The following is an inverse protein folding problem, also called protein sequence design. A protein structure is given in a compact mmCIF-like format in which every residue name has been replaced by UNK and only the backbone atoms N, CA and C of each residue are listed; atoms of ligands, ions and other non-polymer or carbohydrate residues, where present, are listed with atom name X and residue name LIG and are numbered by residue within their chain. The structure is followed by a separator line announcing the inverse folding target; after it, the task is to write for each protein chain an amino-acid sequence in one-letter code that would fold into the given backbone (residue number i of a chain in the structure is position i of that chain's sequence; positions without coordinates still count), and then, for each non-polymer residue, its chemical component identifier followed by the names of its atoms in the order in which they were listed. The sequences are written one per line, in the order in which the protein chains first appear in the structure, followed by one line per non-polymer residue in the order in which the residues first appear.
data_IF_237042897479
#
_entry.id   IF_237042897479
#
_cell.length_a   1.000
_cell.length_b   1.000
_cell.length_c   1.000
_cell.angle_alpha   90.00
_cell.angle_beta   90.00
_cell.angle_gamma   90.00
#
_symmetry.space_group_name_H-M   'P 1'
#
loop_
_entity.id
_entity.type
_entity.pdbx_description
1 polymer ?
#
# COMPACT_ATOMS: atom_id res chain seq x y z
N UNK A 1 13.58 -10.72 19.63
CA UNK A 1 13.05 -10.51 21.28
C UNK A 1 12.50 -8.61 21.02
N UNK A 2 13.39 -7.99 20.26
CA UNK A 2 13.32 -6.48 20.35
C UNK A 2 11.50 -5.76 19.86
N UNK A 3 10.90 -6.83 18.49
CA UNK A 3 9.84 -6.13 18.01
C UNK A 3 8.75 -6.27 18.72
N UNK A 4 8.49 -7.15 19.83
CA UNK A 4 6.96 -7.11 20.74
C UNK A 4 7.27 -6.55 22.22
N UNK A 5 8.77 -6.09 22.65
CA UNK A 5 8.99 -5.61 23.66
C UNK A 5 8.67 -4.28 23.47
N UNK A 6 9.29 -3.72 22.09
CA UNK A 6 8.48 -2.19 21.70
C UNK A 6 7.06 -2.40 21.42
N UNK A 7 6.33 -3.09 21.27
CA UNK A 7 4.80 -2.86 20.78
C UNK A 7 3.94 -3.63 22.36
N UNK A 8 3.40 -3.19 23.04
CA UNK A 8 2.25 -3.99 24.24
C UNK A 8 1.22 -4.12 23.21
N UNK A 9 0.56 -4.00 22.46
CA UNK A 9 -0.75 -4.84 21.43
C UNK A 9 -0.12 -5.90 20.75
N UNK A 10 1.04 -5.91 20.56
CA UNK A 10 1.85 -7.21 20.11
C UNK A 10 2.30 -7.82 20.45
N UNK A 11 2.57 -7.97 21.99
CA UNK A 11 2.89 -8.77 23.07
C UNK A 11 1.67 -9.52 23.60
N UNK A 12 0.39 -9.00 23.26
CA UNK A 12 -1.14 -9.77 23.32
C UNK A 12 -1.56 -10.39 22.48
N UNK A 13 -1.16 -10.42 21.54
CA UNK A 13 -1.22 -11.57 20.21
C UNK A 13 -0.73 -12.71 20.64
N UNK A 14 -1.50 -14.07 19.80
CA UNK A 14 -0.71 -14.99 20.30
C UNK A 14 0.28 -15.47 19.30
N UNK A 15 1.31 -15.95 20.34
CA UNK A 15 2.64 -16.14 20.17
C UNK A 15 2.77 -17.01 18.66
N UNK A 16 1.93 -17.81 18.55
CA UNK A 16 2.50 -18.39 17.07
C UNK A 16 1.83 -17.79 16.06
N UNK A 17 0.84 -16.35 16.16
CA UNK A 17 0.50 -16.21 14.97
C UNK A 17 1.67 -14.91 14.68
N UNK A 18 2.58 -14.52 15.67
CA UNK A 18 3.59 -13.46 15.47
C UNK A 18 4.82 -14.46 15.09
N UNK A 19 5.35 -15.07 15.41
CA UNK A 19 6.10 -16.71 14.67
C UNK A 19 5.81 -16.79 13.20
N UNK A 20 4.24 -16.85 13.49
CA UNK A 20 4.39 -17.40 11.76
C UNK A 20 4.39 -15.97 10.66
N UNK A 21 3.83 -14.60 11.29
CA UNK A 21 4.31 -13.48 10.05
C UNK A 21 5.82 -13.13 10.04
N UNK A 22 6.10 -13.21 11.47
CA UNK A 22 7.93 -12.85 11.07
C UNK A 22 8.66 -14.04 10.24
N UNK A 23 8.03 -15.42 10.01
CA UNK A 23 8.30 -16.44 9.42
C UNK A 23 8.13 -15.61 7.65
N UNK A 24 6.50 -15.20 7.68
CA UNK A 24 6.44 -14.75 6.47
C UNK A 24 7.31 -13.52 5.89
N UNK A 25 7.88 -12.83 6.49
CA UNK A 25 8.65 -11.57 6.71
C UNK A 25 10.19 -12.18 6.21
N UNK A 26 10.35 -12.85 6.87
CA UNK A 26 11.85 -13.52 6.61
C UNK A 26 11.97 -14.48 5.01
N UNK A 27 11.13 -15.00 4.97
CA UNK A 27 10.58 -15.63 3.52
C UNK A 27 10.51 -14.61 2.29
N UNK A 28 10.15 -13.71 2.48
CA UNK A 28 10.17 -12.35 1.59
C UNK A 28 11.57 -11.81 2.10
N UNK A 29 12.17 -11.79 2.56
CA UNK A 29 14.16 -11.35 3.01
C UNK A 29 13.33 -9.54 3.25
N UNK A 30 11.90 -9.48 4.04
CA UNK A 30 11.74 -7.95 4.26
C UNK A 30 11.88 -7.83 5.86
N UNK A 31 12.62 -6.54 6.10
CA UNK A 31 12.59 -6.56 7.57
C UNK A 31 11.66 -5.90 8.59
N UNK A 32 11.36 -6.25 9.45
CA UNK A 32 9.91 -6.31 10.36
C UNK A 32 10.23 -4.62 10.75
N UNK A 33 11.65 -3.93 10.98
CA UNK A 33 11.48 -2.51 11.60
C UNK A 33 10.28 -1.67 10.69
N UNK A 34 9.34 -1.32 11.67
CA UNK A 34 8.41 -0.28 11.60
C UNK A 34 9.07 1.21 10.47
N UNK A 35 10.20 1.91 11.28
CA UNK A 35 11.11 2.53 10.47
C UNK A 35 11.13 3.06 8.99
N UNK A 36 11.50 1.44 8.50
CA UNK A 36 11.92 0.75 7.38
C UNK A 36 10.87 0.71 6.79
N UNK A 37 9.69 0.52 6.89
CA UNK A 37 8.36 0.33 6.27
C UNK A 37 8.00 -0.72 5.17
N UNK A 38 8.95 -1.44 4.92
CA UNK A 38 8.75 -2.73 4.29
C UNK A 38 7.55 -3.90 4.64
N UNK A 39 7.46 -4.59 6.01
CA UNK A 39 6.78 -5.20 6.41
C UNK A 39 6.00 -5.08 7.82
N UNK A 40 4.92 -5.20 8.28
CA UNK A 40 4.46 -4.78 9.67
C UNK A 40 3.60 -6.12 10.11
N UNK A 41 3.79 -6.64 11.60
CA UNK A 41 2.75 -7.52 12.27
C UNK A 41 1.79 -6.18 12.61
N UNK A 42 0.83 -6.77 12.73
CA UNK A 42 -0.17 -5.82 12.84
C UNK A 42 -1.44 -6.93 13.39
N UNK A 43 -1.50 -6.48 14.89
CA UNK A 43 -3.09 -7.28 15.27
C UNK A 43 -4.49 -6.88 15.72
N UNK A 44 -5.37 -8.27 15.01
CA UNK A 44 -6.33 -8.43 15.27
C UNK A 44 -7.56 -8.35 15.43
N UNK A 45 -8.40 -8.22 16.22
CA UNK A 45 -9.29 -9.45 16.73
C UNK A 45 -9.62 -10.51 16.30
N UNK A 46 -9.74 -11.50 16.22
CA UNK A 46 -10.09 -12.54 15.42
C UNK A 46 -11.10 -13.23 16.54
N UNK A 47 -12.32 -13.91 16.09
CA UNK A 47 -13.56 -14.53 16.73
C UNK A 47 -12.58 -15.86 16.40
N UNK A 48 -12.56 -16.93 17.71
CA UNK A 48 -11.84 -18.45 17.82
C UNK A 48 -13.17 -19.16 17.33
N UNK A 49 -13.43 -19.89 15.97
CA UNK A 49 -14.54 -20.39 15.81
C UNK A 49 -14.63 -21.54 16.64
N UNK A 50 -13.35 -22.27 17.00
CA UNK A 50 -13.79 -23.77 17.87
C UNK A 50 -14.33 -23.09 19.20
N UNK A 51 -13.59 -22.07 20.19
CA UNK A 51 -13.84 -21.64 21.32
C UNK A 51 -15.16 -20.17 21.54
N UNK A 52 -14.99 -19.58 20.63
CA UNK A 52 -16.43 -18.85 20.87
C UNK A 52 -15.45 -17.67 21.24
N UNK A 53 -14.04 -17.63 21.68
CA UNK A 53 -13.61 -16.49 22.52
C UNK A 53 -12.85 -15.66 21.24
N UNK A 54 -12.91 -13.97 21.73
CA UNK A 54 -12.16 -13.03 20.97
C UNK A 54 -10.53 -13.51 21.36
N UNK A 55 -10.12 -13.64 20.30
CA UNK A 55 -7.94 -13.46 20.48
C UNK A 55 -7.70 -12.70 19.55
N UNK A 56 -6.28 -12.12 20.24
CA UNK A 56 -6.03 -11.02 19.23
C UNK A 56 -4.95 -11.52 18.73
N UNK A 57 -4.67 -11.65 17.28
CA UNK A 57 -3.77 -12.04 16.25
C UNK A 57 -2.80 -11.52 15.58
N UNK A 58 -1.91 -11.78 15.29
CA UNK A 58 -0.83 -10.81 14.84
C UNK A 58 -0.60 -11.26 13.30
N UNK A 59 -1.35 -10.16 12.45
CA UNK A 59 -0.89 -10.27 10.47
C UNK A 59 -0.38 -9.91 10.19
N UNK A 60 0.73 -10.82 9.15
CA UNK A 60 1.58 -10.23 8.34
C UNK A 60 0.69 -9.16 7.06
N UNK A 61 1.36 -7.65 7.00
CA UNK A 61 0.95 -7.20 6.12
C UNK A 61 2.44 -6.90 5.40
N UNK A 62 2.33 -6.51 4.00
CA UNK A 62 3.30 -6.44 3.15
C UNK A 62 2.93 -4.23 3.41
N UNK A 63 4.00 -4.09 3.84
CA UNK A 63 4.08 -2.38 3.48
C UNK A 63 4.38 -1.80 1.79
N UNK A 64 4.45 -0.87 1.31
CA UNK A 64 3.99 -0.15 0.37
C UNK A 64 6.09 -0.16 0.14
N UNK A 65 6.82 0.11 1.22
CA UNK A 65 8.39 -0.15 0.61
C UNK A 65 8.44 -1.02 0.48
N UNK A 66 7.86 -2.23 1.27
CA UNK A 66 7.99 -3.71 0.60
C UNK A 66 7.69 -4.10 -0.55
N UNK A 67 6.95 -3.42 -1.18
CA UNK A 67 6.18 -3.70 -2.84
C UNK A 67 7.66 -3.62 -3.43
N UNK A 68 7.79 -1.43 -2.93
CA UNK A 68 9.17 -1.17 -4.20
C UNK A 68 10.50 -1.98 -4.39
N UNK A 69 10.64 -2.52 -3.09
CA UNK A 69 11.35 -3.60 -3.00
C UNK A 69 11.70 -4.74 -3.32
N UNK A 70 10.51 -5.46 -3.74
CA UNK A 70 10.42 -6.63 -4.21
C UNK A 70 10.01 -6.33 -5.96
N UNK A 71 10.21 -5.35 -6.35
CA UNK A 71 10.03 -4.73 -7.73
C UNK A 71 10.74 -4.19 -7.99
N UNK A 72 11.84 -3.71 -7.54
CA UNK A 72 13.38 -3.62 -7.27
C UNK A 72 13.75 -4.49 -7.86
N UNK A 73 13.67 -5.46 -6.92
CA UNK A 73 14.71 -7.21 -6.92
C UNK A 73 14.24 -7.95 -8.21
N UNK A 74 12.86 -7.53 -9.06
CA UNK A 74 12.89 -8.37 -9.95
C UNK A 74 13.59 -8.28 -11.25
N UNK A 75 14.43 -6.89 -11.17
CA UNK A 75 15.04 -6.61 -12.25
C UNK A 75 13.91 -5.62 -13.95
N UNK A 76 12.79 -6.75 -13.71
CA UNK A 76 11.91 -6.35 -14.62
C UNK A 76 11.27 -5.49 -14.85
N UNK A 77 11.41 -4.07 -13.81
CA UNK A 77 10.91 -2.78 -14.34
C UNK A 77 11.75 -1.96 -14.50
N UNK A 78 11.21 -1.22 -15.98
CA UNK A 78 11.53 0.08 -16.79
C UNK A 78 11.72 1.03 -15.93
N UNK A 79 9.85 1.33 -15.51
CA UNK A 79 9.37 2.45 -15.13
C UNK A 79 8.18 2.28 -13.84
N UNK A 80 8.43 3.16 -12.69
CA UNK A 80 7.23 2.49 -12.06
C UNK A 80 7.14 4.13 -10.98
N UNK A 81 5.89 4.59 -10.93
CA UNK A 81 5.88 5.81 -10.37
C UNK A 81 4.43 6.12 -9.81
N UNK A 82 4.01 6.93 -9.13
CA UNK A 82 2.50 7.22 -8.46
C UNK A 82 2.64 8.79 -8.42
N UNK A 83 1.57 9.52 -8.94
CA UNK A 83 1.71 10.81 -8.70
C UNK A 83 0.23 11.35 -8.51
N UNK A 84 0.16 12.76 -7.53
CA UNK A 84 -1.13 13.59 -7.79
C UNK A 84 -1.27 13.49 -9.29
N UNK A 85 -2.50 13.85 -9.84
CA UNK A 85 -2.77 14.22 -10.66
C UNK A 85 -3.95 15.66 -10.33
N UNK A 86 -3.40 17.00 -10.70
CA UNK A 86 -3.74 18.37 -10.73
C UNK A 86 -4.95 18.55 -11.76
N UNK A 87 -5.99 19.39 -11.06
CA UNK A 87 -6.84 20.36 -11.88
C UNK A 87 -6.72 20.64 -13.36
N UNK A 88 -6.33 20.35 -14.72
CA UNK A 88 -6.28 21.02 -15.86
C UNK A 88 -4.99 19.58 -16.49
N UNK A 89 -4.41 18.77 -15.42
CA UNK A 89 -3.45 18.21 -15.98
C UNK A 89 -3.87 16.90 -16.87
N UNK A 90 -5.33 16.28 -16.46
CA UNK A 90 -5.74 15.28 -17.00
C UNK A 90 -6.86 15.63 -18.54
N UNK A 91 -6.30 15.49 -19.46
CA UNK A 91 -7.18 15.42 -20.54
C UNK A 91 -8.52 14.17 -20.75
N UNK A 92 -7.75 13.36 -20.64
CA UNK A 92 -8.41 11.76 -20.85
C UNK A 92 -7.94 10.42 -20.31
N UNK A 93 -8.69 9.99 -20.01
CA UNK A 93 -8.79 8.60 -19.10
C UNK A 93 -10.07 7.30 -19.75
N UNK A 94 -9.35 6.65 -20.16
CA UNK A 94 -10.18 5.42 -20.46
C UNK A 94 -9.57 4.31 -20.05
N UNK A 95 -11.11 4.02 -19.06
CA UNK A 95 -10.86 2.90 -17.95
C UNK A 95 -10.82 1.36 -18.31
N UNK A 96 -10.76 1.17 -20.00
CA UNK A 96 -10.76 -0.18 -20.46
C UNK A 96 -9.47 -0.26 -21.34
N UNK A 97 -8.93 0.52 -22.24
CA UNK A 97 -7.88 0.69 -22.60
C UNK A 97 -6.37 1.18 -21.72
N UNK A 98 -6.76 1.64 -20.64
CA UNK A 98 -5.53 2.25 -19.47
C UNK A 98 -4.81 3.53 -20.24
N UNK A 99 -5.41 3.93 -21.46
CA UNK A 99 -4.90 4.90 -21.87
C UNK A 99 -5.32 6.54 -20.73
N UNK A 100 -4.11 6.96 -20.63
CA UNK A 100 -3.81 8.26 -19.42
C UNK A 100 -3.41 9.11 -20.46
N UNK A 101 -4.49 10.23 -20.91
CA UNK A 101 -3.69 11.30 -21.18
C UNK A 101 -2.99 12.37 -20.04
N UNK A 102 -2.10 12.70 -20.02
CA UNK A 102 -1.55 13.79 -19.18
C UNK A 102 -0.80 14.92 -19.94
N UNK A 103 -1.08 16.04 -19.23
CA UNK A 103 -0.40 17.42 -19.48
C UNK A 103 0.19 17.75 -18.62
N UNK A 104 1.75 17.60 -18.44
CA UNK A 104 2.71 18.17 -17.31
C UNK A 104 2.33 19.82 -17.22
N UNK A 105 2.28 20.49 -18.17
CA UNK A 105 1.70 21.83 -18.22
C UNK A 105 0.45 22.14 -18.14
N UNK A 106 -0.55 21.65 -17.96
CA UNK A 106 -1.86 21.42 -18.33
C UNK A 106 -2.61 22.35 -16.54
N UNK A 107 -1.52 22.16 -15.38
CA UNK A 107 -2.45 22.54 -14.06
C UNK A 107 -2.67 23.75 -14.46
N UNK A 108 -4.08 24.05 -13.82
CA UNK A 108 -4.97 25.37 -13.80
C UNK A 108 -4.83 25.98 -11.89
N UNK A 109 -5.37 24.86 -11.18
CA UNK A 109 -5.00 24.85 -9.88
C UNK A 109 -4.22 24.11 -8.94
N UNK A 110 -4.17 24.28 -7.66
CA UNK A 110 -3.29 23.63 -6.38
C UNK A 110 -4.41 22.15 -6.19
N UNK A 111 -6.17 21.99 -7.12
CA UNK A 111 -6.39 21.01 -6.60
C UNK A 111 -6.12 20.00 -7.07
N UNK A 112 -5.77 18.72 -6.33
CA UNK A 112 -5.98 17.29 -6.53
C UNK A 112 -7.44 16.88 -7.05
N UNK A 113 -7.06 16.34 -7.98
CA UNK A 113 -8.34 16.15 -8.91
C UNK A 113 -8.52 13.90 -8.91
N UNK A 114 -7.01 13.28 -8.68
CA UNK A 114 -6.88 12.18 -8.35
C UNK A 114 -5.69 11.45 -8.01
N UNK A 115 -5.24 10.54 -8.74
CA UNK A 115 -3.48 9.93 -8.22
C UNK A 115 -3.43 9.10 -9.55
N UNK A 116 -2.80 8.96 -10.15
CA UNK A 116 -2.50 7.91 -11.24
C UNK A 116 -0.95 7.18 -11.26
N UNK A 117 -1.30 5.84 -11.10
CA UNK A 117 -0.08 4.55 -11.36
C UNK A 117 0.42 4.21 -12.37
N UNK A 118 1.69 4.39 -12.51
CA UNK A 118 2.24 3.52 -13.31
C UNK A 118 3.13 3.01 -13.46
N UNK A 119 3.19 1.76 -14.71
CA UNK A 119 4.41 0.77 -14.82
C UNK A 119 4.85 0.52 -15.71
N UNK A 120 5.82 0.14 -16.24
CA UNK A 120 6.26 -0.24 -17.59
C UNK A 120 7.33 -1.50 -17.63
N UNK A 121 7.29 -3.09 -17.75
CA UNK A 121 8.34 -3.54 -17.67
C UNK A 121 9.28 -3.63 -19.13
N UNK A 122 10.58 -4.25 -18.28
CA UNK A 122 11.18 -4.35 -20.26
C UNK A 122 10.72 -4.92 -21.20
N UNK A 123 9.76 -5.87 -20.87
CA UNK A 123 9.29 -6.72 -22.19
C UNK A 123 7.96 -5.83 -23.01
N UNK A 124 8.25 -4.29 -22.37
CA UNK A 124 6.74 -3.48 -22.97
C UNK A 124 5.88 -3.79 -22.26
N UNK A 125 5.31 -4.62 -21.71
CA UNK A 125 3.73 -4.77 -20.66
C UNK A 125 3.79 -3.23 -20.04
N UNK A 126 2.59 -2.65 -20.06
CA UNK A 126 2.14 -1.15 -19.58
C UNK A 126 1.28 -1.85 -18.56
N UNK A 127 1.35 -0.89 -17.24
CA UNK A 127 -0.28 -0.97 -16.71
C UNK A 127 0.17 0.62 -15.59
N UNK A 128 -1.11 1.15 -16.03
CA UNK A 128 -1.87 2.48 -15.70
C UNK A 128 -3.02 2.45 -15.17
N UNK A 129 -3.19 2.88 -13.91
CA UNK A 129 -4.40 2.53 -13.12
C UNK A 129 -4.83 4.04 -12.51
N UNK A 130 -5.55 4.95 -12.63
CA UNK A 130 -6.36 6.37 -12.30
C UNK A 130 -7.64 5.81 -10.93
N UNK A 131 -7.03 7.15 -9.54
CA UNK A 131 -8.09 6.76 -8.74
C UNK A 131 -8.39 8.09 -8.46
N UNK A 132 -9.84 8.43 -8.81
CA UNK A 132 -10.25 10.06 -8.05
C UNK A 132 -10.14 10.31 -6.94
N UNK A 133 -9.95 11.34 -6.62
CA UNK A 133 -9.85 12.12 -5.40
C UNK A 133 -10.83 10.98 -4.59
N UNK A 134 -12.10 10.96 -5.31
CA UNK A 134 -13.49 10.64 -4.66
C UNK A 134 -13.12 9.13 -4.28
N UNK A 135 -12.65 8.01 -4.82
CA UNK A 135 -12.58 6.61 -5.03
C UNK A 135 -11.29 6.67 -3.57
N UNK A 136 -10.11 7.35 -3.70
CA UNK A 136 -9.19 7.70 -2.68
C UNK A 136 -10.03 7.67 -1.30
N UNK A 137 -10.99 8.59 -1.18
CA UNK A 137 -11.96 8.91 -0.31
C UNK A 137 -12.50 7.71 0.15
N UNK A 138 -13.06 7.32 -0.56
CA UNK A 138 -14.13 6.08 -0.20
C UNK A 138 -13.50 4.97 -0.09
N UNK A 139 -12.39 4.63 -0.35
CA UNK A 139 -11.42 3.99 0.30
C UNK A 139 -10.92 4.41 2.20
N UNK A 140 -10.77 5.41 1.96
CA UNK A 140 -10.31 6.11 3.22
C UNK A 140 -10.95 6.01 4.10
N UNK A 141 -12.58 6.16 3.79
CA UNK A 141 -13.52 6.25 5.09
C UNK A 141 -13.70 4.42 5.31
N UNK A 142 -13.36 3.65 4.10
CA UNK A 142 -14.04 1.98 4.31
C UNK A 142 -12.60 1.75 4.91
N UNK A 143 -11.71 2.09 5.43
CA UNK A 143 -10.75 1.52 5.75
C UNK A 143 -10.39 1.83 7.12
N UNK A 144 -11.09 3.29 7.62
CA UNK A 144 -11.14 3.69 8.83
C UNK A 144 -11.66 3.35 10.12
N UNK A 145 -10.92 2.87 10.96
CA UNK A 145 -11.31 1.92 12.46
C UNK A 145 -11.96 3.20 13.30
N UNK A 146 -11.80 4.80 13.47
CA UNK A 146 -12.31 5.53 14.00
C UNK A 146 -13.84 5.48 14.06
N UNK A 147 -14.79 6.05 15.49
CA UNK A 147 -15.62 6.04 15.41
C UNK A 147 -16.74 7.00 14.50
N UNK A 148 -16.15 7.58 13.99
CA UNK A 148 -16.37 8.78 12.97
C UNK A 148 -15.69 8.31 11.94
N UNK A 149 -15.91 7.79 10.94
CA UNK A 149 -15.09 7.62 9.72
C UNK A 149 -15.07 8.22 8.88
N UNK A 150 -15.86 9.53 8.69
CA UNK A 150 -15.77 10.57 7.78
C UNK A 150 -14.62 11.66 8.32
N UNK A 151 -14.22 11.79 9.52
CA UNK A 151 -13.25 12.64 9.57
C UNK A 151 -12.49 12.27 9.17
N UNK A 152 -11.17 13.06 9.25
CA UNK A 152 -9.95 13.16 8.86
C UNK A 152 -9.14 13.11 10.12
N UNK A 153 -8.09 11.81 9.85
CA UNK A 153 -7.23 11.72 11.20
C UNK A 153 -6.11 11.23 11.29
N UNK A 154 -5.28 10.97 12.27
CA UNK A 154 -4.00 10.79 11.86
C UNK A 154 -3.17 11.15 10.65
N UNK A 155 -2.30 10.45 10.21
CA UNK A 155 -1.48 10.43 9.01
C UNK A 155 -2.15 10.55 8.14
N UNK A 156 -3.42 10.56 7.77
CA UNK A 156 -4.19 11.34 6.91
C UNK A 156 -5.03 12.72 6.66
N UNK A 157 -4.82 13.29 7.87
CA UNK A 157 -5.15 14.70 8.35
C UNK A 157 -3.57 15.23 7.61
N UNK A 158 -2.52 14.77 8.55
CA UNK A 158 -1.15 15.14 8.48
C UNK A 158 -0.27 15.44 7.18
N UNK A 159 -1.03 13.81 5.99
CA UNK A 159 0.06 13.67 4.82
C UNK A 159 -0.84 13.18 3.92
N UNK A 160 -2.24 13.51 3.29
CA UNK A 160 -2.62 13.20 2.57
C UNK A 160 -2.45 12.25 1.21
N UNK A 161 -1.63 13.17 0.46
CA UNK A 161 -1.43 12.93 -0.67
C UNK A 161 -0.67 11.45 -0.59
N UNK A 162 0.78 12.03 0.56
CA UNK A 162 1.69 10.11 0.40
C UNK A 162 0.95 9.29 0.73
N UNK A 163 -0.19 9.27 1.53
CA UNK A 163 -1.39 8.09 2.10
C UNK A 163 -2.38 7.69 0.65
N UNK A 164 -2.56 8.78 -0.44
CA UNK A 164 -3.29 8.45 -1.47
C UNK A 164 -2.24 7.65 -2.45
N UNK A 165 -1.10 8.18 -2.54
CA UNK A 165 0.42 7.45 -3.22
C UNK A 165 0.13 6.06 -3.43
N UNK A 166 0.28 6.33 -2.11
CA UNK A 166 0.67 4.95 -0.91
C UNK A 166 -0.56 3.67 -1.67
N UNK A 167 -1.77 4.31 -1.24
CA UNK A 167 -3.25 3.60 -1.62
C UNK A 167 -2.90 3.03 -3.26
N UNK A 168 -3.01 3.89 -4.33
CA UNK A 168 -2.58 3.74 -5.93
C UNK A 168 -1.52 2.53 -5.75
N UNK A 169 -0.48 2.36 -5.25
CA UNK A 169 0.88 2.02 -5.52
C UNK A 169 0.49 0.35 -5.09
N UNK A 170 0.20 0.33 -3.94
CA UNK A 170 -0.48 -0.58 -3.12
C UNK A 170 -0.88 -1.55 -4.08
N UNK A 171 -1.82 -0.89 -4.56
CA UNK A 171 -3.17 -1.60 -5.39
C UNK A 171 -2.65 -2.13 -6.41
N UNK A 172 -1.80 -1.00 -7.33
CA UNK A 172 -0.89 -1.55 -8.74
C UNK A 172 -0.43 -2.26 -8.66
N UNK A 173 0.63 -2.74 -7.49
CA UNK A 173 1.99 -3.44 -7.37
C UNK A 173 0.89 -5.27 -6.89
N UNK A 174 -0.14 -5.28 -6.02
CA UNK A 174 -0.49 -6.60 -5.11
C UNK A 174 -1.58 -7.17 -6.39
N UNK A 175 -1.73 -6.10 -7.16
CA UNK A 175 -2.62 -7.31 -8.85
C UNK A 175 -1.37 -6.96 -9.38
N UNK A 176 -0.91 -6.70 -10.53
CA UNK A 176 -0.30 -6.61 -11.40
C UNK A 176 1.21 -6.94 -11.70
N UNK A 177 2.06 -6.48 -10.17
CA UNK A 177 3.73 -6.27 -9.92
C UNK A 177 3.96 -7.65 -10.08
N UNK A 178 4.99 -8.05 -10.74
CA UNK A 178 5.83 -8.94 -10.57
C UNK A 178 7.25 -8.61 -9.51
N UNK A 179 7.35 -9.39 -8.59
CA UNK A 179 7.61 -9.18 -7.00
C UNK A 179 8.79 -10.17 -7.10
N UNK A 180 10.13 -10.12 -6.75
CA UNK A 180 10.81 -10.99 -6.57
C UNK A 180 11.36 -10.80 -5.05
N UNK A 181 11.82 -11.89 -4.57
CA UNK A 181 12.66 -11.94 -3.21
C UNK A 181 13.89 -12.09 -3.34
N UNK A 182 14.70 -12.28 -4.45
CA UNK A 182 16.17 -12.75 -5.27
C UNK A 182 16.24 -11.52 -6.00
N UNK A 183 17.37 -10.55 -5.85
CA UNK A 183 17.52 -9.70 -6.54
C UNK A 183 18.40 -10.33 -7.97
N UNK A 184 17.97 -9.57 -9.01
CA UNK A 184 18.55 -10.28 -10.55
C UNK A 184 19.70 -9.38 -11.10
N UNK A 185 20.93 -10.33 -10.92
CA UNK A 185 22.16 -9.79 -11.15
C UNK A 185 21.97 -9.25 -12.61
#
# INVERSE_FOLDING_TARGET
MTLVSNDSYLADSEPMSIMSGALTAATLNLGLDKNLGYAYLVPFNSKNKQTGKWEKKAQFMLGYKGYIQLAQRSGKYKALNVIEVYEGELKSWNRLTEEFEFDPNGRTSDEVIGYVGYFELLNGFKKTVYWTKQEIEAHRIANNKDRDKTKLSGVWASDYNAMARKTVLRNLLSKWGILSIEMQE
#
